data_IF_105193158209
#
_entry.id   IF_105193158209
#
_cell.length_a   1.000
_cell.length_b   1.000
_cell.length_c   1.000
_cell.angle_alpha   90.00
_cell.angle_beta   90.00
_cell.angle_gamma   90.00
#
_symmetry.space_group_name_H-M   'P 1'
#
loop_
_entity.id
_entity.type
_entity.pdbx_description
1 polymer ?
#
# COMPACT_ATOMS: atom_id res chain seq x y z
N UNK A 1 45.68 -17.68 9.76
CA UNK A 1 44.51 -16.78 10.39
C UNK A 1 43.55 -17.20 9.40
N UNK A 2 42.67 -17.88 9.38
CA UNK A 2 41.84 -18.34 8.60
C UNK A 2 40.63 -17.20 8.63
N UNK A 3 40.11 -16.29 7.61
CA UNK A 3 39.01 -15.80 7.25
C UNK A 3 37.97 -16.24 7.16
N UNK A 4 36.86 -16.12 8.32
CA UNK A 4 35.67 -16.79 8.29
C UNK A 4 34.78 -16.40 7.57
N UNK A 5 34.21 -17.27 6.39
CA UNK A 5 33.44 -16.97 5.60
C UNK A 5 31.82 -17.04 6.20
N UNK A 6 31.53 -15.99 6.46
CA UNK A 6 29.68 -15.88 7.30
C UNK A 6 29.17 -17.25 5.99
N UNK A 7 28.51 -17.83 6.37
CA UNK A 7 27.36 -18.50 5.92
C UNK A 7 26.42 -17.90 5.74
N UNK A 8 26.46 -17.28 4.21
CA UNK A 8 25.15 -16.79 4.20
C UNK A 8 24.22 -17.86 3.80
N UNK A 9 23.08 -17.78 4.94
CA UNK A 9 21.89 -18.63 4.80
C UNK A 9 21.34 -18.28 3.37
N UNK A 10 20.89 -19.42 2.38
CA UNK A 10 20.54 -19.51 1.48
C UNK A 10 18.72 -19.41 1.78
N UNK A 11 18.54 -19.75 2.22
CA UNK A 11 16.97 -19.18 2.64
C UNK A 11 16.26 -17.97 3.06
N UNK A 12 17.27 -16.91 3.02
CA UNK A 12 17.18 -16.03 2.87
C UNK A 12 17.29 -14.36 1.65
N UNK A 13 18.10 -15.39 0.70
CA UNK A 13 18.14 -14.34 -0.85
C UNK A 13 16.91 -14.29 -1.24
N UNK A 14 15.81 -14.49 -0.90
CA UNK A 14 14.50 -13.95 -1.90
C UNK A 14 14.34 -12.66 -1.06
N UNK A 15 14.21 -12.70 0.56
CA UNK A 15 13.91 -11.77 0.93
C UNK A 15 15.16 -10.61 0.86
N UNK A 16 16.15 -10.65 1.08
CA UNK A 16 17.28 -9.87 0.05
C UNK A 16 17.17 -9.38 -0.74
N UNK A 17 16.76 -10.10 -1.93
CA UNK A 17 16.28 -9.37 -3.05
C UNK A 17 15.39 -8.03 -2.87
N UNK A 18 14.01 -8.64 -2.57
CA UNK A 18 12.81 -7.65 -2.25
C UNK A 18 13.58 -6.48 -1.36
N UNK A 19 13.53 -6.53 -0.24
CA UNK A 19 14.78 -5.49 0.82
C UNK A 19 15.55 -4.59 -0.54
N UNK A 20 16.53 -5.24 -1.26
CA UNK A 20 17.36 -4.33 -2.46
C UNK A 20 16.43 -3.55 -3.04
N UNK A 21 15.45 -4.38 -3.66
CA UNK A 21 14.41 -3.86 -4.55
C UNK A 21 13.77 -2.50 -3.97
N UNK A 22 13.38 -2.74 -2.63
CA UNK A 22 12.60 -1.64 -2.15
C UNK A 22 13.09 -0.62 -2.16
N UNK A 23 14.67 -0.57 -1.19
CA UNK A 23 15.61 0.50 -1.88
C UNK A 23 15.68 1.33 -2.92
N UNK A 24 15.98 0.40 -3.86
CA UNK A 24 16.15 1.36 -5.49
C UNK A 24 14.80 1.66 -5.66
N UNK A 25 13.74 1.50 -5.80
CA UNK A 25 12.56 1.78 -5.84
C UNK A 25 12.51 3.10 -4.99
N UNK A 26 12.89 3.03 -3.60
CA UNK A 26 12.45 4.42 -2.82
C UNK A 26 13.37 5.47 -3.46
N UNK A 27 14.74 5.30 -3.58
CA UNK A 27 15.83 5.80 -4.26
C UNK A 27 15.61 6.53 -5.60
N UNK A 28 15.12 5.76 -6.15
CA UNK A 28 15.04 6.27 -7.69
C UNK A 28 13.93 5.91 -8.47
N UNK A 29 12.76 5.27 -8.33
CA UNK A 29 11.25 5.31 -8.51
C UNK A 29 11.35 3.80 -9.02
N UNK A 30 10.58 3.27 -9.37
CA UNK A 30 9.87 2.07 -10.04
C UNK A 30 10.62 1.53 -11.44
N UNK A 31 11.04 2.48 -12.77
CA UNK A 31 12.13 2.54 -13.58
C UNK A 31 13.41 2.80 -13.31
N UNK A 32 13.79 3.01 -11.95
CA UNK A 32 15.29 2.91 -11.81
C UNK A 32 16.09 1.96 -11.71
N UNK A 33 15.92 0.93 -11.90
CA UNK A 33 17.09 -0.33 -11.56
C UNK A 33 16.94 -1.67 -12.69
N UNK A 34 18.25 -1.90 -12.93
CA UNK A 34 18.10 -3.30 -13.20
C UNK A 34 18.31 -4.66 -12.62
N UNK A 35 18.47 -5.87 -13.04
CA UNK A 35 18.49 -7.40 -12.20
C UNK A 35 19.94 -7.02 -11.94
N UNK A 36 21.27 -6.65 -12.48
CA UNK A 36 22.31 -6.19 -12.43
C UNK A 36 22.95 -5.47 -11.25
N UNK A 37 22.15 -4.57 -10.66
CA UNK A 37 22.16 -3.42 -9.79
C UNK A 37 21.60 -4.01 -8.63
N UNK A 38 20.14 -4.81 -8.80
CA UNK A 38 19.53 -5.31 -7.73
C UNK A 38 20.71 -6.37 -7.19
N UNK A 39 21.22 -7.49 -7.76
CA UNK A 39 22.61 -8.55 -7.41
C UNK A 39 23.62 -7.68 -6.80
N UNK A 40 24.03 -7.16 -7.44
CA UNK A 40 24.56 -5.80 -6.45
C UNK A 40 24.51 -5.59 -5.22
N UNK A 41 23.18 -4.90 -5.00
CA UNK A 41 22.80 -4.34 -4.14
C UNK A 41 22.53 -5.21 -3.03
N UNK A 42 22.20 -6.58 -3.52
CA UNK A 42 21.89 -7.70 -2.79
C UNK A 42 23.39 -8.28 -2.09
N UNK A 43 24.23 -7.78 -2.68
CA UNK A 43 25.65 -8.72 -2.36
C UNK A 43 25.90 -9.79 -3.42
N UNK A 44 25.26 -10.32 -4.12
CA UNK A 44 25.28 -11.45 -4.86
C UNK A 44 25.80 -11.42 -6.48
N UNK A 45 25.94 -12.91 -6.75
CA UNK A 45 26.31 -12.59 -8.40
C UNK A 45 24.89 -12.16 -9.28
N UNK A 46 25.63 -12.12 -10.17
CA UNK A 46 24.38 -11.42 -11.41
C UNK A 46 23.50 -12.54 -11.90
N UNK A 47 23.82 -13.50 -11.48
CA UNK A 47 23.02 -14.41 -12.12
C UNK A 47 21.78 -15.32 -10.63
N UNK A 48 22.43 -14.56 -9.61
CA UNK A 48 21.44 -15.10 -8.24
C UNK A 48 20.15 -14.80 -8.68
N UNK A 49 19.48 -13.41 -9.34
CA UNK A 49 18.37 -12.86 -9.14
C UNK A 49 17.00 -13.89 -9.84
N UNK A 50 17.96 -13.77 -11.08
CA UNK A 50 16.87 -14.81 -11.89
C UNK A 50 16.76 -16.23 -11.30
N UNK A 51 17.50 -16.96 -10.38
CA UNK A 51 16.69 -17.98 -9.59
C UNK A 51 15.49 -18.35 -8.96
N UNK A 52 15.32 -16.55 -8.85
CA UNK A 52 14.22 -16.49 -7.27
C UNK A 52 13.22 -15.45 -8.09
N UNK A 53 13.58 -15.02 -9.48
CA UNK A 53 12.64 -14.05 -9.74
C UNK A 53 12.53 -14.31 -11.57
N UNK A 54 11.88 -15.12 -11.99
CA UNK A 54 12.13 -14.76 -13.99
C UNK A 54 12.25 -13.83 -14.67
N UNK A 55 11.41 -12.83 -13.88
CA UNK A 55 11.61 -10.94 -14.66
C UNK A 55 11.51 -10.18 -13.38
N UNK A 56 12.25 -8.85 -14.21
CA UNK A 56 11.70 -7.76 -12.78
C UNK A 56 9.95 -7.71 -12.57
N UNK A 57 9.33 -7.97 -13.34
CA UNK A 57 7.42 -7.74 -12.93
C UNK A 57 7.11 -8.53 -12.22
N UNK A 58 7.58 -10.01 -11.69
CA UNK A 58 8.00 -10.96 -10.82
C UNK A 58 8.02 -10.16 -9.74
N UNK A 59 9.26 -9.92 -9.64
CA UNK A 59 10.06 -9.33 -8.31
C UNK A 59 8.82 -7.72 -7.94
N UNK A 60 8.40 -7.38 -9.16
CA UNK A 60 7.61 -5.83 -8.49
C UNK A 60 6.42 -6.61 -7.65
N UNK A 61 5.71 -8.21 -8.49
CA UNK A 61 4.34 -8.60 -8.32
C UNK A 61 4.59 -8.93 -6.64
N UNK A 62 5.82 -9.45 -6.41
CA UNK A 62 5.53 -9.73 -5.17
C UNK A 62 6.31 -8.98 -4.09
N UNK A 63 6.84 -7.80 -4.79
CA UNK A 63 6.70 -6.50 -4.01
C UNK A 63 5.11 -5.87 -3.28
N UNK A 64 4.75 -6.07 -3.91
CA UNK A 64 3.50 -5.58 -4.52
C UNK A 64 2.32 -6.51 -3.22
N UNK A 65 2.49 -7.53 -3.62
CA UNK A 65 1.58 -8.87 -2.65
C UNK A 65 1.77 -8.07 -1.39
N UNK A 66 3.20 -8.29 -0.82
CA UNK A 66 3.79 -7.87 0.35
C UNK A 66 3.39 -6.92 1.16
N UNK A 67 3.26 -5.30 0.08
CA UNK A 67 2.47 -4.36 0.48
C UNK A 67 1.17 -4.37 0.57
N UNK A 68 0.25 -5.34 0.04
CA UNK A 68 -1.42 -5.32 0.21
C UNK A 68 -1.25 -6.14 1.19
N UNK A 69 -0.83 -7.05 1.69
CA UNK A 69 -0.68 -7.66 2.86
C UNK A 69 -0.42 -6.93 4.29
N UNK A 70 0.66 -5.93 4.08
CA UNK A 70 0.84 -5.20 5.47
C UNK A 70 -0.04 -3.85 5.50
N UNK A 71 -0.76 -3.61 4.38
CA UNK A 71 -1.50 -2.18 4.19
C UNK A 71 -3.43 -3.13 4.89
N UNK A 72 -3.05 -4.48 4.75
CA UNK A 72 -4.70 -5.40 5.25
C UNK A 72 -4.01 -5.94 6.99
N UNK A 73 -2.81 -6.05 7.03
CA UNK A 73 -2.67 -5.95 8.53
C UNK A 73 -3.43 -4.44 9.23
N UNK A 74 -2.78 -2.90 8.52
CA UNK A 74 -2.19 -2.04 9.50
C UNK A 74 -4.19 -1.40 9.10
N UNK A 75 -4.62 -1.68 7.53
CA UNK A 75 -6.27 -1.30 7.91
C UNK A 75 -7.03 -2.44 8.93
N UNK A 76 -6.50 -3.21 9.16
CA UNK A 76 -7.20 -4.20 10.25
C UNK A 76 -7.31 -4.30 11.61
N UNK A 77 -5.79 -3.66 12.03
CA UNK A 77 -5.89 -2.98 13.36
C UNK A 77 -6.78 -1.92 13.44
N UNK A 78 -6.58 -0.48 12.40
CA UNK A 78 -7.12 0.37 12.59
C UNK A 78 -8.75 0.26 12.43
N UNK A 79 -9.30 -0.41 11.53
CA UNK A 79 -10.40 -0.92 11.66
C UNK A 79 -11.14 -1.49 13.18
N UNK A 80 -10.53 -2.17 13.85
CA UNK A 80 -10.71 -2.95 15.30
C UNK A 80 -12.63 -2.84 15.52
N UNK A 81 -12.75 -3.95 14.30
CA UNK A 81 -14.17 -4.26 14.47
C UNK A 81 -15.26 -3.33 14.58
N UNK A 82 -14.66 -2.02 14.09
CA UNK A 82 -16.22 -1.32 14.15
C UNK A 82 -15.90 -0.11 15.68
N UNK A 83 -15.05 -0.81 16.27
CA UNK A 83 -15.12 0.27 17.98
C UNK A 83 -14.49 1.65 18.00
N UNK A 84 -15.05 2.07 18.69
CA UNK A 84 -16.18 2.07 19.45
C UNK A 84 -17.17 2.80 18.25
N UNK A 85 -17.26 3.42 17.42
CA UNK A 85 -17.95 3.64 16.05
C UNK A 85 -17.55 3.58 15.01
N UNK A 86 -18.51 2.91 14.20
CA UNK A 86 -18.05 2.47 12.98
C UNK A 86 -17.70 3.75 11.73
N UNK A 87 -18.20 5.14 12.04
CA UNK A 87 -17.65 5.97 10.88
C UNK A 87 -16.04 6.88 11.52
N UNK A 88 -16.07 6.32 12.85
CA UNK A 88 -14.73 6.79 13.53
C UNK A 88 -13.55 5.82 13.20
N UNK A 89 -14.18 4.49 13.11
CA UNK A 89 -13.55 3.42 12.02
C UNK A 89 -13.15 3.51 11.12
N UNK A 90 -13.88 4.10 9.98
CA UNK A 90 -13.83 4.44 8.69
C UNK A 90 -12.21 5.59 8.32
N UNK A 91 -12.22 6.76 9.79
CA UNK A 91 -11.36 7.39 9.25
C UNK A 91 -10.36 6.61 10.08
N UNK A 92 -9.82 6.21 10.76
CA UNK A 92 -9.02 5.88 11.48
C UNK A 92 -8.20 4.47 10.42
N UNK A 93 -9.02 3.89 9.80
CA UNK A 93 -8.89 3.13 8.40
C UNK A 93 -8.05 4.28 7.22
N UNK A 94 -8.81 5.17 6.66
CA UNK A 94 -8.03 6.33 5.89
C UNK A 94 -6.59 6.74 6.61
N UNK A 95 -6.51 7.20 7.96
CA UNK A 95 -5.17 8.02 8.57
C UNK A 95 -4.09 6.56 8.50
N UNK A 96 -4.69 4.85 8.58
CA UNK A 96 -3.60 3.94 8.71
C UNK A 96 -3.25 3.61 7.05
N UNK A 97 -3.97 4.00 6.29
CA UNK A 97 -3.51 3.94 4.56
C UNK A 97 -2.70 4.70 4.15
N UNK A 98 -2.81 6.27 4.75
CA UNK A 98 -1.68 7.28 4.44
C UNK A 98 -0.98 6.99 5.24
N UNK A 99 -0.64 6.87 6.49
CA UNK A 99 0.25 6.44 7.47
C UNK A 99 1.68 5.02 6.45
N UNK A 100 0.49 4.06 6.08
CA UNK A 100 1.34 3.40 5.06
C UNK A 100 2.14 3.67 4.22
N UNK A 101 1.19 4.63 3.28
CA UNK A 101 1.56 5.06 2.39
C UNK A 101 3.17 5.84 2.38
N UNK A 102 3.27 6.67 3.33
CA UNK A 102 4.19 7.63 3.86
C UNK A 102 5.32 6.43 4.06
N UNK A 103 5.05 5.56 5.19
CA UNK A 103 6.50 5.07 5.80
C UNK A 103 6.48 3.69 4.37
N UNK A 104 6.04 3.74 3.60
CA UNK A 104 6.71 2.30 2.38
C UNK A 104 6.48 2.49 1.39
N UNK A 105 6.84 4.13 0.76
CA UNK A 105 6.49 4.24 -1.12
C UNK A 105 6.76 3.57 -2.06
N UNK A 106 7.62 3.08 -2.11
CA UNK A 106 8.55 1.78 -2.36
C UNK A 106 7.16 0.90 -2.87
N UNK A 107 6.91 0.17 -1.53
CA UNK A 107 6.02 -0.95 -1.73
C UNK A 107 4.47 -0.16 -2.56
N UNK A 108 4.14 1.11 -1.95
CA UNK A 108 2.86 1.80 -2.59
C UNK A 108 3.19 1.66 -3.86
N UNK A 109 4.27 2.05 -4.68
CA UNK A 109 4.22 2.75 -5.75
C UNK A 109 4.35 1.08 -6.62
N UNK A 110 4.73 0.03 -6.06
CA UNK A 110 4.58 -1.26 -6.66
C UNK A 110 3.04 -1.75 -6.96
N UNK A 111 2.77 -1.30 -5.67
CA UNK A 111 1.25 -2.06 -5.62
C UNK A 111 0.20 -1.04 -6.99
N UNK A 112 0.41 -0.08 -7.12
CA UNK A 112 -0.28 1.06 -7.81
C UNK A 112 0.44 1.21 -9.19
N UNK A 113 1.15 1.90 -8.96
CA UNK A 113 1.83 1.86 -10.51
C UNK A 113 3.63 0.99 -11.23
N UNK A 114 3.09 -0.01 -10.29
CA UNK A 114 4.27 -1.01 -11.32
C UNK A 114 3.57 -2.04 -12.24
N UNK A 115 3.01 -1.99 -12.55
CA UNK A 115 1.94 -2.69 -13.53
C UNK A 115 2.35 -4.33 -13.35
N UNK A 116 2.27 -4.88 -12.63
CA UNK A 116 2.86 -6.43 -11.84
C UNK A 116 2.31 -7.62 -13.05
N UNK A 117 1.42 -6.85 -14.29
CA UNK A 117 0.70 -8.07 -14.60
C UNK A 117 -0.77 -8.61 -14.02
N UNK A 118 -1.62 -8.79 -14.68
CA UNK A 118 -2.88 -9.05 -14.29
C UNK A 118 -3.22 -10.47 -13.98
N UNK A 119 -1.86 -11.06 -14.10
CA UNK A 119 -1.69 -12.97 -14.05
C UNK A 119 -1.70 -13.42 -12.98
N UNK A 120 -0.69 -12.87 -11.90
CA UNK A 120 -0.94 -13.23 -10.64
C UNK A 120 -2.09 -12.99 -9.67
N UNK A 121 -2.32 -14.76 -9.46
CA UNK A 121 -3.76 -14.90 -8.29
C UNK A 121 -3.52 -14.30 -7.22
N UNK A 122 -2.34 -14.84 -6.61
CA UNK A 122 -2.15 -13.96 -5.00
C UNK A 122 -1.83 -13.00 -4.78
N UNK A 123 -0.89 -11.86 -5.69
CA UNK A 123 -1.37 -10.36 -6.25
C UNK A 123 -2.70 -9.98 -5.73
N UNK A 124 -4.02 -10.79 -6.67
CA UNK A 124 -5.20 -10.24 -6.94
C UNK A 124 -6.13 -10.39 -5.38
N UNK A 125 -5.53 -11.30 -4.79
CA UNK A 125 -5.92 -12.41 -3.64
C UNK A 125 -5.17 -11.58 -2.52
N UNK A 126 -4.27 -10.83 -2.48
CA UNK A 126 -3.95 -9.83 -1.44
C UNK A 126 -4.59 -8.18 -1.62
N UNK A 127 -4.81 -8.04 -3.05
CA UNK A 127 -5.25 -6.80 -3.10
C UNK A 127 -6.67 -6.74 -2.78
N UNK A 128 -7.38 -8.06 -3.18
CA UNK A 128 -9.08 -7.96 -2.58
C UNK A 128 -9.19 -7.80 -0.98
N UNK A 129 -8.24 -8.42 -0.47
CA UNK A 129 -7.74 -8.81 0.89
C UNK A 129 -8.21 -6.93 1.45
N UNK A 130 -7.11 -6.53 0.93
CA UNK A 130 -6.81 -5.47 1.62
C UNK A 130 -8.03 -4.44 1.17
N UNK A 131 -8.98 -4.29 0.42
CA UNK A 131 -10.19 -3.62 -0.34
C UNK A 131 -11.11 -4.05 0.81
N UNK A 132 -11.53 -5.15 0.68
CA UNK A 132 -12.22 -6.16 1.80
C UNK A 132 -12.43 -5.54 3.19
N UNK A 133 -11.39 -4.66 3.71
CA UNK A 133 -11.06 -4.16 5.60
C UNK A 133 -12.47 -2.84 5.06
N UNK A 134 -11.81 -2.49 4.00
CA UNK A 134 -12.86 -1.14 3.63
C UNK A 134 -14.43 -0.64 3.34
N UNK A 135 -14.13 -2.44 2.66
CA UNK A 135 -15.73 -2.37 2.72
C UNK A 135 -16.57 -2.84 3.68
N UNK A 136 -16.05 -3.89 4.86
CA UNK A 136 -16.70 -4.38 5.74
C UNK A 136 -16.82 -2.86 6.91
N UNK A 137 -15.87 -1.99 6.51
CA UNK A 137 -16.24 -0.58 7.57
C UNK A 137 -16.91 0.16 6.90
N UNK A 138 -16.99 -0.01 5.45
CA UNK A 138 -18.64 1.03 4.98
C UNK A 138 -20.18 0.19 5.28
N UNK A 139 -19.78 -1.16 4.80
CA UNK A 139 -20.90 -1.83 5.20
C UNK A 139 -21.10 -1.22 6.73
N UNK A 140 -20.90 -1.71 7.68
CA UNK A 140 -21.11 -1.44 9.20
C UNK A 140 -21.56 0.12 9.73
N UNK A 141 -20.57 0.69 8.81
CA UNK A 141 -20.90 2.06 9.29
C UNK A 141 -22.08 3.01 8.07
N UNK A 142 -22.74 1.82 6.94
CA UNK A 142 -24.05 2.30 6.44
C UNK A 142 -25.23 1.60 7.39
N UNK A 143 -24.62 0.39 8.02
CA UNK A 143 -26.13 -0.08 8.95
C UNK A 143 -26.41 0.26 10.11
N UNK A 144 -24.88 1.23 10.24
CA UNK A 144 -25.33 1.72 12.38
C UNK A 144 -26.11 3.12 12.07
N UNK A 145 -26.09 3.54 10.61
CA UNK A 145 -26.89 5.21 9.99
C UNK A 145 -28.22 5.06 10.08
N UNK A 146 -29.11 6.00 10.44
CA UNK A 146 -30.46 6.47 10.06
C UNK A 146 -30.61 6.65 9.26
N UNK A 147 -32.08 6.55 8.48
CA UNK A 147 -32.49 7.16 7.02
C UNK A 147 -32.51 6.24 6.34
N UNK A 148 -33.65 7.05 5.20
CA UNK A 148 -33.72 6.35 3.78
C UNK A 148 -32.73 6.68 3.08
N UNK A 149 -32.42 6.61 1.72
CA UNK A 149 -31.74 6.63 0.28
C UNK A 149 -30.31 6.60 0.43
N UNK A 150 -29.67 6.37 1.18
CA UNK A 150 -28.18 5.76 1.12
C UNK A 150 -27.89 5.12 0.49
N UNK A 151 -26.69 5.34 -0.50
CA UNK A 151 -25.78 4.46 -1.78
C UNK A 151 -24.97 2.83 -0.82
N UNK A 152 -24.85 2.27 -1.74
CA UNK A 152 -24.90 1.28 -1.64
C UNK A 152 -23.60 1.28 -0.97
N UNK A 153 -23.62 0.69 0.11
CA UNK A 153 -22.14 0.28 1.06
C UNK A 153 -20.65 0.09 0.31
N UNK A 154 -20.96 -0.86 -0.88
CA UNK A 154 -19.83 -1.03 -2.06
C UNK A 154 -18.81 0.60 -2.43
N UNK A 155 -20.24 1.69 -2.65
CA UNK A 155 -20.40 2.78 -3.37
C UNK A 155 -19.06 3.54 -2.12
N UNK A 156 -19.70 3.37 -0.84
CA UNK A 156 -19.21 3.71 -0.09
C UNK A 156 -18.13 3.79 -0.01
N UNK A 157 -18.01 2.44 0.26
CA UNK A 157 -16.28 1.74 0.28
C UNK A 157 -15.37 2.13 -0.78
N UNK A 158 -16.36 2.35 -2.13
CA UNK A 158 -14.98 3.14 -3.36
C UNK A 158 -14.95 4.09 -3.51
N UNK A 159 -15.83 5.18 -3.08
CA UNK A 159 -15.58 6.60 -2.51
C UNK A 159 -14.61 6.67 -1.23
N UNK A 160 -14.72 6.22 -0.15
CA UNK A 160 -13.42 6.18 0.42
C UNK A 160 -11.95 5.44 0.23
N UNK A 161 -11.70 4.34 -0.19
CA UNK A 161 -10.94 4.29 -1.16
C UNK A 161 -10.14 5.06 -1.83
N UNK A 162 -11.37 5.98 -2.70
CA UNK A 162 -10.80 6.98 -3.83
C UNK A 162 -9.88 8.12 -3.23
N UNK A 163 -10.59 8.48 -1.94
CA UNK A 163 -10.34 9.80 -1.28
C UNK A 163 -8.85 9.50 -0.52
N UNK A 164 -8.78 7.84 0.17
CA UNK A 164 -7.61 7.16 0.66
C UNK A 164 -6.20 7.94 -0.06
N UNK A 165 -6.52 6.58 -1.41
CA UNK A 165 -5.96 6.82 -2.87
C UNK A 165 -5.19 8.36 -3.59
N UNK A 166 -6.38 8.72 -3.57
CA UNK A 166 -6.13 10.43 -4.56
C UNK A 166 -5.02 10.78 -3.61
N UNK A 167 -5.58 11.05 -2.19
CA UNK A 167 -4.50 11.73 -1.12
C UNK A 167 -2.72 11.60 -1.05
N UNK A 168 -3.00 9.49 -0.92
CA UNK A 168 -1.71 9.46 -0.83
C UNK A 168 -0.93 9.17 -1.98
N UNK A 169 -1.69 9.35 -3.49
CA UNK A 169 -0.98 9.68 -4.97
C UNK A 169 -1.04 10.98 -4.83
N UNK A 170 -1.26 12.05 -4.29
CA UNK A 170 -0.67 13.38 -4.47
C UNK A 170 0.43 13.86 -3.43
N UNK A 171 0.68 13.18 -2.42
CA UNK A 171 1.77 13.28 -1.34
C UNK A 171 2.94 12.47 -1.75
N UNK A 172 2.75 11.30 -1.89
CA UNK A 172 3.87 10.02 -2.49
C UNK A 172 4.52 9.99 -3.74
N UNK A 173 5.43 9.99 -3.92
CA UNK A 173 6.34 9.97 -5.07
C UNK A 173 7.54 10.67 -5.27
N UNK A 174 8.52 10.42 -5.92
CA UNK A 174 9.75 10.71 -5.98
C UNK A 174 9.27 12.03 -6.25
N UNK A 175 10.75 13.12 -5.78
CA UNK A 175 10.47 14.49 -6.15
C UNK A 175 10.73 14.54 -7.67
N UNK A 176 9.54 15.18 -8.51
CA UNK A 176 9.57 15.90 -9.25
C UNK A 176 9.93 17.22 -9.99
N UNK A 177 11.10 17.26 -10.81
CA UNK A 177 10.95 18.71 -11.36
C UNK A 177 9.78 19.41 -11.66
N UNK A 178 9.39 20.62 -11.13
CA UNK A 178 7.81 21.37 -11.43
C UNK A 178 6.67 20.60 -10.16
N UNK A 179 6.94 19.72 -9.40
CA UNK A 179 6.16 19.40 -8.50
C UNK A 179 6.05 20.39 -7.19
N UNK A 180 5.59 21.41 -6.91
CA UNK A 180 5.05 22.08 -5.72
C UNK A 180 4.18 21.56 -4.62
N UNK A 181 4.90 21.38 -3.16
CA UNK A 181 4.48 20.94 -2.02
C UNK A 181 2.84 21.59 -1.95
N UNK A 182 2.14 20.54 -1.93
CA UNK A 182 0.71 20.86 -1.16
C UNK A 182 0.65 22.13 -0.45
N UNK A 183 0.14 23.27 -0.07
CA UNK A 183 -0.06 23.97 1.12
C UNK A 183 -0.27 23.28 2.78
N UNK A 184 -1.07 21.94 2.31
CA UNK A 184 -1.36 21.60 3.69
C UNK A 184 -0.81 19.93 3.78
N UNK A 185 -1.19 19.51 4.82
CA UNK A 185 -0.67 17.75 5.26
C UNK A 185 -1.83 16.87 4.76
N UNK A 186 -1.51 15.85 4.54
CA UNK A 186 -2.29 14.63 3.52
C UNK A 186 -2.85 14.28 4.31
N UNK A 187 -3.10 14.43 5.95
CA UNK A 187 -4.05 13.89 6.81
C UNK A 187 -5.16 14.97 6.94
N UNK A 188 -4.89 16.37 7.32
CA UNK A 188 -5.78 17.41 7.28
C UNK A 188 -6.74 17.14 5.60
N UNK A 189 -5.80 17.02 4.37
CA UNK A 189 -6.91 16.56 3.48
C UNK A 189 -7.86 15.93 3.26
N UNK A 190 -7.08 14.10 3.70
CA UNK A 190 -8.60 13.56 3.62
C UNK A 190 -8.94 13.38 4.60
N UNK A 191 -9.03 13.93 6.06
CA UNK A 191 -9.99 14.28 6.98
C UNK A 191 -10.73 15.01 6.97
N UNK A 192 -10.35 16.31 5.93
CA UNK A 192 -11.44 16.91 5.53
C UNK A 192 -12.53 16.40 4.38
N UNK A 193 -11.87 15.66 3.23
CA UNK A 193 -12.86 14.89 2.59
C UNK A 193 -13.62 13.56 3.13
N UNK A 194 -13.43 13.15 4.45
CA UNK A 194 -13.80 12.47 4.86
C UNK A 194 -15.10 12.66 5.64
N UNK A 195 -14.41 13.77 6.84
CA UNK A 195 -15.78 14.59 7.09
C UNK A 195 -16.68 14.59 6.62
N UNK A 196 -16.72 15.82 5.24
CA UNK A 196 -17.46 15.86 4.57
C UNK A 196 -18.63 14.83 4.02
N UNK A 197 -18.10 14.05 3.13
CA UNK A 197 -18.31 12.97 2.58
C UNK A 197 -19.29 12.00 3.49
N UNK A 198 -18.77 11.84 4.67
CA UNK A 198 -19.24 10.67 5.81
C UNK A 198 -20.65 11.74 5.86
N UNK A 199 -20.47 13.10 6.87
CA UNK A 199 -21.86 13.71 7.30
C UNK A 199 -22.75 13.55 6.35
N UNK A 200 -22.31 14.23 4.90
CA UNK A 200 -23.39 14.08 3.75
C UNK A 200 -24.31 12.66 3.57
N UNK A 201 -23.44 11.63 4.22
CA UNK A 201 -24.19 10.42 4.25
C UNK A 201 -25.31 10.09 5.63
N UNK A 202 -25.31 11.00 6.24
CA UNK A 202 -25.48 10.98 7.95
C UNK A 202 -24.81 10.26 8.85
N UNK A 203 -23.23 9.86 8.27
CA UNK A 203 -22.65 8.73 8.84
C UNK A 203 -21.44 9.51 9.83
N UNK A 204 -21.44 10.63 10.34
CA UNK A 204 -20.80 11.53 11.02
C UNK A 204 -21.08 12.16 12.16
N UNK A 205 -20.86 12.56 13.32
CA UNK A 205 -20.94 13.63 14.18
C UNK A 205 -20.95 14.95 13.63
#
# INVERSE_FOLDING_TARGET
MSFGRDSYHHGNLREALVEAARRLIAERGLGGFAFAELARAAGVSPAAPYRHFRDRNALLAELARRGFERLTADLTAAWNEGRPDPAVAVERCGRAYLAFAGRDPASYAAMFDGNPGDTDPALRSAADAAFAVIRRAADAACAAAAGPGRPPALMVALHVWTLCHGTASLFTGPPSPGRRPLPMEPEDLLEAGLLVYLRSLGLGR
#
